data_IF_850644214133
#
_entry.id   IF_850644214133
#
_cell.length_a   1.000
_cell.length_b   1.000
_cell.length_c   1.000
_cell.angle_alpha   90.00
_cell.angle_beta   90.00
_cell.angle_gamma   90.00
#
_symmetry.space_group_name_H-M   'P 1'
#
loop_
_entity.id
_entity.type
_entity.pdbx_description
1 polymer ?
#
# COMPACT_ATOMS: atom_id res chain seq x y z
N UNK A 1 21.97 -7.22 7.12
CA UNK A 1 21.25 -6.15 7.00
C UNK A 1 20.42 -5.67 8.27
N UNK A 2 20.95 -4.73 8.77
CA UNK A 2 20.46 -4.81 10.47
C UNK A 2 18.73 -4.32 9.78
N UNK A 3 17.72 -4.85 10.54
CA UNK A 3 16.36 -4.85 10.31
C UNK A 3 16.08 -3.39 10.41
N UNK A 4 16.79 -3.03 11.70
CA UNK A 4 16.35 -1.40 12.60
C UNK A 4 16.45 -0.43 12.11
N UNK A 5 18.04 0.11 11.22
CA UNK A 5 18.43 0.53 10.65
C UNK A 5 17.42 0.71 9.12
N UNK A 6 17.15 -0.59 8.50
CA UNK A 6 16.52 -0.38 7.27
C UNK A 6 15.22 -0.30 7.14
N UNK A 7 14.37 -0.23 8.13
CA UNK A 7 13.33 0.40 8.27
C UNK A 7 12.91 1.65 9.19
N UNK A 8 13.85 2.43 10.07
CA UNK A 8 14.04 3.97 10.09
C UNK A 8 14.46 4.24 8.72
N UNK A 9 15.02 3.81 7.86
CA UNK A 9 15.01 4.76 6.15
C UNK A 9 14.06 4.56 5.44
N UNK A 10 13.31 3.41 5.68
CA UNK A 10 12.26 3.80 4.78
C UNK A 10 10.97 4.13 5.66
N UNK A 11 10.90 4.15 7.09
CA UNK A 11 10.25 5.19 7.61
C UNK A 11 10.50 7.14 7.42
N UNK A 12 11.60 7.23 7.64
CA UNK A 12 12.02 8.92 6.83
C UNK A 12 11.78 8.96 5.25
N UNK A 13 12.03 8.35 4.50
CA UNK A 13 11.28 8.20 2.62
C UNK A 13 10.11 8.50 3.04
N UNK A 14 9.04 7.63 3.28
CA UNK A 14 7.90 7.65 3.62
C UNK A 14 7.68 8.87 3.84
N UNK A 15 7.89 9.39 5.34
CA UNK A 15 7.67 10.85 5.60
C UNK A 15 8.26 11.75 4.31
N UNK A 16 8.81 11.86 4.08
CA UNK A 16 9.49 13.13 2.75
C UNK A 16 8.65 12.95 1.68
N UNK A 17 8.27 12.06 1.32
CA UNK A 17 7.31 11.56 0.10
C UNK A 17 5.82 11.55 0.40
N UNK A 18 5.50 11.65 1.86
CA UNK A 18 4.15 11.78 2.10
C UNK A 18 3.74 13.56 1.96
N UNK A 19 4.90 14.58 2.13
CA UNK A 19 4.24 15.68 1.89
C UNK A 19 4.13 15.96 0.41
N UNK A 20 5.00 15.34 -0.24
CA UNK A 20 4.68 15.64 -1.41
C UNK A 20 3.36 14.70 -2.33
N UNK A 21 3.00 13.86 -1.94
CA UNK A 21 1.62 13.01 -2.14
C UNK A 21 0.45 13.71 -1.89
N UNK A 22 0.43 14.33 -0.81
CA UNK A 22 -0.50 15.23 -0.05
C UNK A 22 -0.51 16.54 -0.34
N UNK A 23 0.62 17.03 -1.30
CA UNK A 23 -0.02 18.23 -2.45
C UNK A 23 0.15 17.87 -3.89
N UNK A 24 0.06 16.28 -4.29
CA UNK A 24 -0.17 16.13 -5.49
C UNK A 24 -1.72 16.55 -6.16
N UNK A 25 -1.74 16.70 -7.41
CA UNK A 25 -2.92 17.10 -8.30
C UNK A 25 -3.27 15.78 -8.18
N UNK A 26 -4.98 15.89 -8.04
CA UNK A 26 -5.90 15.04 -8.40
C UNK A 26 -5.29 14.39 -10.52
N UNK A 27 -5.26 15.27 -10.48
CA UNK A 27 -4.82 14.57 -12.14
C UNK A 27 -3.59 13.97 -11.77
N UNK A 28 -2.44 14.50 -11.29
CA UNK A 28 -0.82 13.63 -10.97
C UNK A 28 -1.37 12.26 -10.52
N UNK A 29 -2.18 12.36 -9.53
CA UNK A 29 -2.47 10.67 -8.53
C UNK A 29 -3.41 9.82 -9.61
N UNK A 30 -4.26 10.53 -10.39
CA UNK A 30 -4.88 9.37 -11.15
C UNK A 30 -4.24 8.75 -12.33
N UNK A 31 -3.14 9.59 -13.14
CA UNK A 31 -2.22 9.83 -14.14
C UNK A 31 -1.10 8.13 -13.64
N UNK A 32 -1.39 8.81 -12.29
CA UNK A 32 -0.38 7.66 -11.87
C UNK A 32 -0.95 6.25 -11.65
N UNK A 33 -2.19 6.02 -11.15
CA UNK A 33 -2.67 4.62 -11.20
C UNK A 33 -3.29 4.33 -12.30
N UNK A 34 -3.70 5.24 -13.99
CA UNK A 34 -4.17 4.61 -14.99
C UNK A 34 -2.51 4.00 -15.36
N UNK A 35 -1.35 4.64 -15.58
CA UNK A 35 -0.19 3.92 -15.73
C UNK A 35 0.42 2.82 -15.10
N UNK A 36 -0.17 2.42 -14.00
CA UNK A 36 0.30 1.38 -13.41
C UNK A 36 -0.67 0.34 -13.43
N UNK A 37 -1.95 0.27 -14.11
CA UNK A 37 -2.62 -0.50 -14.35
C UNK A 37 -2.68 -0.64 -15.80
N UNK A 38 -2.31 0.13 -16.65
CA UNK A 38 -1.29 0.11 -18.08
C UNK A 38 0.27 -1.00 -17.76
N UNK A 39 1.01 -0.58 -17.07
CA UNK A 39 2.20 -1.68 -16.61
C UNK A 39 1.58 -2.77 -15.97
N UNK A 40 0.78 -2.94 -15.40
CA UNK A 40 -0.10 -4.34 -15.13
C UNK A 40 0.20 -5.19 -16.10
N UNK A 41 -0.75 -4.54 -16.95
CA UNK A 41 -1.16 -5.28 -18.03
C UNK A 41 0.23 -5.56 -19.46
N UNK A 42 0.89 -4.25 -19.30
CA UNK A 42 2.12 -4.97 -20.12
C UNK A 42 2.76 -6.30 -19.92
N UNK A 43 2.85 -5.92 -17.59
CA UNK A 43 4.12 -6.77 -17.51
C UNK A 43 3.52 -8.26 -17.02
N UNK A 44 1.68 -8.61 -17.42
CA UNK A 44 1.10 -9.81 -17.12
C UNK A 44 2.16 -10.97 -17.15
N UNK A 45 3.04 -11.16 -18.39
CA UNK A 45 3.40 -12.72 -18.18
C UNK A 45 4.51 -12.52 -17.20
N UNK A 46 5.31 -11.54 -16.96
CA UNK A 46 6.17 -11.69 -15.63
C UNK A 46 5.81 -11.54 -14.28
N UNK A 47 4.49 -10.93 -14.04
CA UNK A 47 3.57 -11.50 -13.35
C UNK A 47 3.22 -12.75 -13.21
N UNK A 48 2.85 -13.36 -14.25
CA UNK A 48 2.26 -14.91 -13.68
C UNK A 48 3.77 -15.95 -13.32
N UNK A 49 4.72 -15.34 -14.21
CA UNK A 49 6.05 -16.06 -13.76
C UNK A 49 6.69 -16.03 -12.61
N UNK A 50 6.48 -14.64 -11.92
CA UNK A 50 6.86 -14.49 -10.31
C UNK A 50 6.19 -15.27 -9.51
N UNK A 51 4.70 -15.02 -9.62
CA UNK A 51 3.74 -16.16 -8.45
C UNK A 51 4.10 -17.55 -8.90
N UNK A 52 4.32 -17.86 -10.48
CA UNK A 52 4.22 -19.40 -10.47
C UNK A 52 5.65 -19.95 -9.70
N UNK A 53 6.52 -18.77 -9.59
CA UNK A 53 7.68 -19.14 -8.25
C UNK A 53 7.49 -19.16 -7.18
N UNK A 54 6.25 -18.13 -6.65
CA UNK A 54 5.66 -18.17 -5.36
C UNK A 54 5.12 -19.32 -4.96
N UNK A 55 4.51 -19.85 -5.68
CA UNK A 55 3.32 -21.10 -5.61
C UNK A 55 4.72 -22.57 -6.04
N UNK A 56 4.96 -22.40 -6.78
CA UNK A 56 6.41 -24.00 -6.45
C UNK A 56 6.85 -23.51 -5.00
N UNK A 57 7.43 -22.54 -4.40
CA UNK A 57 8.31 -22.23 -3.28
C UNK A 57 7.05 -22.69 -2.18
N UNK A 58 5.94 -22.20 -1.60
CA UNK A 58 4.68 -22.20 -1.39
C UNK A 58 4.64 -24.08 -0.69
N UNK A 59 4.26 -24.45 -2.08
CA UNK A 59 3.92 -25.78 -1.69
C UNK A 59 5.01 -26.49 -1.44
N UNK A 60 6.19 -26.37 -1.98
CA UNK A 60 7.33 -27.12 -1.44
C UNK A 60 7.62 -26.60 0.16
N UNK A 61 7.45 -25.84 0.88
CA UNK A 61 7.56 -25.45 2.08
C UNK A 61 5.86 -25.77 2.67
N UNK A 62 5.09 -26.92 2.26
CA UNK A 62 3.81 -27.19 2.76
C UNK A 62 2.70 -26.30 2.99
N UNK A 63 2.75 -25.00 2.39
CA UNK A 63 1.51 -24.28 2.84
C UNK A 63 0.22 -24.89 2.47
N UNK A 64 -0.65 -24.64 3.39
CA UNK A 64 -2.24 -25.14 3.27
C UNK A 64 -2.94 -24.51 1.74
N UNK A 65 -3.63 -25.70 1.02
CA UNK A 65 -4.17 -25.36 0.23
C UNK A 65 -5.00 -24.13 -0.37
N UNK A 66 -6.03 -23.73 1.14
CA UNK A 66 -6.80 -22.53 1.13
C UNK A 66 -5.85 -21.26 0.88
N UNK A 67 -4.15 -21.28 1.32
CA UNK A 67 -3.41 -20.25 1.31
C UNK A 67 -2.87 -20.41 0.11
N UNK A 68 -2.72 -21.27 -0.64
CA UNK A 68 -2.12 -21.42 -1.94
C UNK A 68 -3.34 -20.74 -3.08
N UNK A 69 -4.50 -21.25 -2.78
CA UNK A 69 -5.60 -20.72 -4.06
C UNK A 69 -5.86 -19.30 -3.50
N UNK A 70 -5.66 -18.55 -2.56
CA UNK A 70 -5.46 -16.80 -2.25
C UNK A 70 -3.80 -16.37 -2.61
N UNK A 71 -3.15 -17.44 -2.77
CA UNK A 71 -1.67 -16.96 -3.35
C UNK A 71 -1.84 -16.82 -4.94
N UNK A 72 -2.39 -17.71 -5.60
CA UNK A 72 -2.57 -17.76 -7.00
C UNK A 72 -3.19 -16.26 -7.48
N UNK A 73 -2.30 -16.57 -8.62
CA UNK A 73 -2.73 -15.21 -9.46
C UNK A 73 -2.96 -15.65 -11.09
N UNK A 74 -4.27 -15.38 -11.61
CA UNK A 74 -4.57 -15.92 -12.79
C UNK A 74 -4.87 -15.08 -13.81
N UNK A 75 -4.54 -15.00 -15.15
CA UNK A 75 -4.62 -13.57 -16.03
C UNK A 75 -5.89 -12.91 -16.18
N UNK A 76 -7.25 -13.18 -15.53
CA UNK A 76 -8.33 -13.01 -14.93
C UNK A 76 -7.99 -11.90 -13.57
N UNK A 77 -7.81 -12.48 -12.69
CA UNK A 77 -7.01 -11.81 -11.72
C UNK A 77 -5.88 -10.58 -11.91
N UNK A 78 -5.47 -10.76 -12.60
CA UNK A 78 -4.38 -9.73 -13.00
C UNK A 78 -5.31 -8.18 -14.03
N UNK A 79 -6.11 -8.89 -14.73
CA UNK A 79 -7.04 -7.60 -15.45
C UNK A 79 -7.91 -7.11 -14.56
N UNK A 80 -8.44 -8.00 -13.40
CA UNK A 80 -9.47 -7.47 -12.83
C UNK A 80 -8.39 -6.38 -11.72
N UNK A 81 -7.08 -7.01 -11.15
CA UNK A 81 -6.07 -6.27 -10.40
C UNK A 81 -6.01 -4.72 -10.96
N UNK A 82 -6.09 -4.66 -12.50
CA UNK A 82 -5.93 -3.12 -13.37
C UNK A 82 -7.00 -2.73 -13.36
N UNK A 83 -8.29 -3.36 -14.14
CA UNK A 83 -9.54 -2.62 -13.85
C UNK A 83 -9.91 -2.36 -12.20
N UNK A 84 -9.25 -2.36 -11.04
CA UNK A 84 -9.52 -2.01 -9.98
C UNK A 84 -8.59 -0.87 -9.48
N UNK A 85 -7.32 -0.32 -9.82
CA UNK A 85 -7.02 0.97 -10.42
C UNK A 85 -7.64 1.93 -11.01
N UNK A 86 -7.66 1.81 -11.97
CA UNK A 86 -9.07 2.28 -13.17
C UNK A 86 -10.41 2.78 -12.21
N UNK A 87 -10.48 2.01 -11.45
CA UNK A 87 -12.27 2.36 -10.86
C UNK A 87 -11.56 3.31 -10.13
N UNK A 88 -10.26 2.84 -9.54
CA UNK A 88 -10.03 4.16 -7.87
C UNK A 88 -9.67 5.19 -8.27
N UNK A 89 -8.93 5.24 -9.90
CA UNK A 89 -8.84 6.61 -10.30
C UNK A 89 -9.78 7.32 -10.72
N UNK A 90 -10.79 7.12 -11.12
CA UNK A 90 -12.46 7.42 -11.20
C UNK A 90 -13.31 7.71 -10.14
N UNK A 91 -12.91 7.74 -8.86
CA UNK A 91 -13.58 8.05 -7.92
C UNK A 91 -13.24 9.74 -7.11
N UNK A 92 -13.89 10.16 -6.91
CA UNK A 92 -13.74 11.80 -6.51
C UNK A 92 -12.90 11.70 -6.03
N UNK A 93 -11.58 12.80 -5.86
CA UNK A 93 -10.29 13.22 -4.79
C UNK A 93 -10.82 13.67 -3.69
N UNK A 94 -10.80 12.55 -2.15
CA UNK A 94 -11.28 13.36 -1.38
C UNK A 94 -10.43 14.59 -0.18
N UNK A 95 -8.89 14.44 -0.80
CA UNK A 95 -8.09 15.66 -0.72
C UNK A 95 -8.64 16.64 -0.51
N UNK A 96 -8.30 18.04 0.32
CA UNK A 96 -8.92 19.57 0.06
C UNK A 96 -10.64 19.69 0.17
N UNK A 97 -11.34 18.43 0.26
CA UNK A 97 -12.53 18.97 0.69
C UNK A 97 -12.92 19.72 1.51
N UNK A 98 -13.67 20.91 1.41
CA UNK A 98 -14.02 21.77 2.50
C UNK A 98 -15.56 21.97 2.83
N UNK A 99 -15.60 21.59 4.28
CA UNK A 99 -17.70 21.59 4.70
C UNK A 99 -17.19 22.39 6.02
N UNK A 100 -18.74 22.29 6.61
CA UNK A 100 -18.91 23.16 7.81
C UNK A 100 -18.14 24.41 7.66
N UNK A 101 -18.12 25.20 6.34
CA UNK A 101 -18.05 26.81 6.53
C UNK A 101 -18.99 27.66 7.43
N UNK A 102 -18.51 28.26 8.16
CA UNK A 102 -19.75 29.42 9.17
C UNK A 102 -18.40 31.09 9.15
N UNK A 103 -19.23 31.90 8.92
CA UNK A 103 -18.61 33.12 9.50
C UNK A 103 -18.89 33.42 11.21
N UNK A 104 -18.25 33.82 11.42
CA UNK A 104 -18.23 34.16 13.21
C UNK A 104 -18.43 35.42 13.30
N UNK A 105 -19.35 35.54 14.68
CA UNK A 105 -18.89 37.55 14.69
C UNK A 105 -18.10 38.41 14.94
N UNK A 106 -16.38 37.62 15.39
CA UNK A 106 -15.34 37.78 14.90
C UNK A 106 -15.11 38.55 13.88
N UNK A 107 -15.58 37.99 12.56
CA UNK A 107 -15.13 38.31 11.29
C UNK A 107 -14.46 37.11 10.21
N UNK A 108 -14.04 36.30 11.39
CA UNK A 108 -13.34 34.60 10.50
C UNK A 108 -14.23 34.20 9.93
N UNK A 109 -13.53 32.99 8.90
CA UNK A 109 -14.83 32.19 8.78
C UNK A 109 -13.82 30.42 9.37
N UNK A 110 -14.99 29.64 10.12
CA UNK A 110 -14.47 28.69 10.38
C UNK A 110 -15.03 27.67 9.26
N UNK A 111 -14.40 26.36 9.05
CA UNK A 111 -14.76 25.43 8.72
C UNK A 111 -13.64 24.25 8.66
N UNK A 112 -14.05 22.92 7.60
CA UNK A 112 -12.76 21.90 8.00
C UNK A 112 -12.70 21.33 6.86
N UNK A 113 -11.37 20.47 6.62
CA UNK A 113 -10.92 20.72 5.35
C UNK A 113 -10.42 18.80 5.54
N UNK A 114 -10.87 18.63 4.89
CA UNK A 114 -9.91 16.78 4.96
C UNK A 114 -8.50 16.68 4.21
N UNK A 115 -8.03 16.35 4.92
CA UNK A 115 -6.39 15.98 4.65
C UNK A 115 -6.19 14.54 5.15
N UNK A 116 -4.76 14.26 3.76
CA UNK A 116 -4.78 12.45 4.01
C UNK A 116 -3.73 12.57 5.52
N UNK A 117 -3.92 11.18 5.84
CA UNK A 117 -3.34 11.16 7.33
C UNK A 117 -1.74 11.60 7.15
N UNK A 118 -0.80 11.07 5.98
CA UNK A 118 0.15 10.58 6.09
C UNK A 118 0.47 9.52 5.51
N UNK A 119 1.15 8.90 6.34
CA UNK A 119 1.75 7.47 6.19
C UNK A 119 1.48 6.28 6.74
N UNK A 120 0.57 5.44 5.53
CA UNK A 120 -0.44 4.26 5.91
C UNK A 120 0.60 2.70 6.13
N UNK A 121 0.89 2.27 6.95
CA UNK A 121 1.49 1.02 6.90
C UNK A 121 0.37 0.05 6.68
N UNK A 122 0.51 -1.22 5.42
CA UNK A 122 -0.19 -1.93 5.49
C UNK A 122 0.38 -3.81 5.02
N UNK A 123 0.21 -4.30 6.23
CA UNK A 123 0.84 -5.71 6.40
C UNK A 123 0.01 -6.42 6.26
N UNK A 124 0.19 -7.65 5.04
CA UNK A 124 -1.21 -8.66 4.59
C UNK A 124 -0.17 -9.74 4.02
N UNK A 125 -1.35 -10.86 3.94
CA UNK A 125 -1.14 -12.30 4.05
C UNK A 125 -0.63 -12.73 2.31
N UNK A 126 -0.75 -14.28 2.01
CA UNK A 126 -0.34 -14.67 0.50
C UNK A 126 -1.77 -13.91 -0.41
N UNK A 127 -1.94 -13.17 -0.59
CA UNK A 127 -2.75 -11.98 -1.58
C UNK A 127 -2.24 -11.15 -2.35
N UNK A 128 -1.62 -11.48 -3.40
CA UNK A 128 -0.96 -10.17 -4.16
C UNK A 128 -1.48 -9.40 -4.32
N UNK A 129 -2.46 -9.35 -4.91
CA UNK A 129 -3.40 -8.44 -5.41
C UNK A 129 -3.36 -7.57 -4.26
N UNK A 130 -3.25 -7.77 -3.28
CA UNK A 130 -3.40 -6.95 -1.94
C UNK A 130 -2.88 -5.32 -2.39
N UNK A 131 -1.26 -5.75 -2.79
CA UNK A 131 -0.21 -4.42 -2.95
C UNK A 131 -0.49 -3.74 -4.05
N UNK A 132 -1.59 -4.41 -5.25
CA UNK A 132 -1.79 -3.17 -5.68
C UNK A 132 -3.06 -2.41 -5.50
N UNK A 133 -3.96 -3.12 -5.21
CA UNK A 133 -5.37 -2.15 -4.19
C UNK A 133 -4.81 -1.22 -3.23
N UNK A 134 -3.65 -1.95 -1.95
CA UNK A 134 -3.72 -1.00 -0.99
C UNK A 134 -2.94 0.25 -1.74
N UNK A 135 -1.70 0.68 -2.55
CA UNK A 135 -1.23 1.42 -3.15
C UNK A 135 -2.16 2.35 -3.75
N UNK A 136 -2.68 1.70 -4.63
CA UNK A 136 -3.73 2.45 -5.44
C UNK A 136 -5.25 3.53 -4.07
N UNK A 137 -5.50 2.98 -3.22
CA UNK A 137 -6.22 3.79 -2.25
C UNK A 137 -5.10 4.40 -1.33
N UNK A 138 -4.06 4.17 -0.90
CA UNK A 138 -3.16 5.32 -0.45
C UNK A 138 -3.19 6.43 -1.20
N UNK A 139 -2.31 6.37 -2.32
CA UNK A 139 -2.28 7.18 -3.81
C UNK A 139 -3.13 8.08 -3.84
N UNK A 140 -4.04 7.34 -3.69
CA UNK A 140 -5.50 8.49 -3.97
C UNK A 140 -6.02 9.25 -3.30
N UNK A 141 -5.92 8.43 -2.13
CA UNK A 141 -6.53 9.56 -0.59
C UNK A 141 -5.41 10.59 0.20
N UNK A 142 -4.46 10.43 -0.71
CA UNK A 142 -3.02 11.24 -0.60
C UNK A 142 -1.96 11.19 0.28
N UNK A 143 -1.73 9.71 0.70
CA UNK A 143 -0.97 9.33 1.62
C UNK A 143 0.13 8.41 1.10
N UNK A 144 1.18 8.55 1.46
CA UNK A 144 2.15 7.59 1.38
C UNK A 144 2.08 6.10 1.76
N UNK A 145 2.61 4.80 1.30
CA UNK A 145 2.27 3.92 1.67
C UNK A 145 3.84 3.10 2.32
N UNK A 146 3.72 2.44 3.22
CA UNK A 146 4.85 1.10 3.54
C UNK A 146 4.18 -0.30 3.72
N UNK A 147 4.26 -1.12 2.33
CA UNK A 147 3.40 -2.11 2.45
C UNK A 147 4.72 -3.75 2.83
N UNK A 148 3.85 -4.15 3.72
CA UNK A 148 4.72 -5.51 3.95
C UNK A 148 3.47 -6.84 3.35
N UNK A 149 3.71 -7.61 2.87
CA UNK A 149 3.28 -9.11 2.25
C UNK A 149 3.71 -9.84 3.02
N UNK A 150 2.67 -11.53 2.94
CA UNK A 150 3.60 -12.23 3.24
C UNK A 150 5.08 -13.09 2.82
N UNK A 151 6.07 -13.61 3.52
CA UNK A 151 6.69 -14.07 2.43
C UNK A 151 6.78 -15.01 1.21
N UNK A 152 4.90 -15.52 1.50
CA UNK A 152 5.41 -16.48 0.31
C UNK A 152 4.41 -15.80 -0.97
N UNK A 153 4.36 -14.36 -1.31
CA UNK A 153 3.96 -13.70 -2.53
C UNK A 153 5.68 -12.80 -2.74
N UNK A 154 6.66 -12.82 -1.74
CA UNK A 154 7.66 -11.85 -2.32
C UNK A 154 7.75 -11.25 -3.65
N UNK A 155 8.16 -12.63 -4.65
CA UNK A 155 8.34 -12.57 -6.11
C UNK A 155 6.87 -11.76 -6.79
N UNK A 156 5.88 -11.99 -6.13
CA UNK A 156 4.94 -10.97 -6.81
C UNK A 156 4.63 -10.38 -6.28
N UNK A 157 4.39 -9.75 -5.35
CA UNK A 157 4.75 -8.29 -4.67
C UNK A 157 5.56 -7.51 -5.25
N UNK A 158 7.01 -7.88 -5.39
CA UNK A 158 8.36 -7.05 -6.06
C UNK A 158 7.71 -7.19 -8.09
N UNK A 159 7.31 -7.91 -8.10
CA UNK A 159 6.82 -7.91 -9.58
C UNK A 159 5.70 -6.27 -9.56
N UNK A 160 4.90 -6.44 -8.52
CA UNK A 160 3.81 -5.36 -8.63
C UNK A 160 4.34 -4.02 -8.05
N UNK A 161 5.50 -4.03 -7.19
CA UNK A 161 5.98 -2.87 -6.93
C UNK A 161 6.67 -2.28 -8.05
N UNK A 162 7.16 -3.51 -9.09
CA UNK A 162 7.93 -2.56 -10.08
C UNK A 162 7.00 -1.70 -11.05
N UNK A 163 5.79 -2.09 -11.10
CA UNK A 163 4.47 -1.37 -11.93
C UNK A 163 4.16 -0.24 -11.13
N UNK A 164 3.99 -0.40 -9.65
CA UNK A 164 3.74 1.02 -9.00
C UNK A 164 4.88 1.70 -9.15
N UNK A 165 6.21 1.18 -8.94
CA UNK A 165 7.05 2.55 -9.35
C UNK A 165 7.40 3.27 -10.41
N UNK A 166 6.82 2.54 -11.67
CA UNK A 166 6.89 2.88 -13.05
C UNK A 166 5.70 4.10 -12.66
N UNK A 167 4.32 3.69 -12.28
CA UNK A 167 3.16 4.97 -12.26
C UNK A 167 3.65 5.86 -11.61
N UNK A 168 4.19 5.85 -10.56
CA UNK A 168 4.35 6.89 -9.48
C UNK A 168 5.64 8.10 -10.74
N UNK A 169 6.45 7.16 -11.69
CA UNK A 169 7.82 8.04 -11.90
C UNK A 169 6.81 8.83 -13.00
N UNK A 170 6.23 8.03 -14.18
CA UNK A 170 5.49 9.02 -15.14
C UNK A 170 4.68 9.78 -14.74
N UNK A 171 4.25 9.87 -13.63
CA UNK A 171 3.25 10.49 -12.98
C UNK A 171 4.30 12.48 -12.10
N UNK A 172 5.61 12.27 -12.36
CA UNK A 172 6.42 12.38 -11.43
C UNK A 172 6.00 12.72 -9.85
N UNK A 173 5.66 11.86 -9.75
CA UNK A 173 5.80 11.40 -8.11
C UNK A 173 6.71 10.96 -7.32
N UNK A 174 7.38 10.96 -5.94
CA UNK A 174 8.45 10.30 -5.24
C UNK A 174 7.82 9.15 -5.30
N UNK A 175 8.81 8.17 -5.98
CA UNK A 175 8.99 6.62 -6.23
C UNK A 175 9.02 6.28 -4.22
N UNK A 176 9.57 6.92 -3.25
CA UNK A 176 9.05 6.52 -1.97
C UNK A 176 7.43 6.83 -1.50
N UNK A 177 6.40 7.22 -2.41
CA UNK A 177 5.20 7.40 -2.13
C UNK A 177 4.63 5.85 -1.73
N UNK A 178 5.43 5.07 -2.59
CA UNK A 178 4.52 3.47 -2.18
C UNK A 178 6.43 2.54 -2.25
N UNK A 179 6.36 2.10 -1.16
CA UNK A 179 7.26 1.45 -0.61
C UNK A 179 6.85 -0.48 -0.16
N UNK A 180 7.58 -1.39 -1.04
CA UNK A 180 7.00 -2.59 -0.72
C UNK A 180 8.69 -3.27 0.12
N UNK A 181 8.06 -3.54 1.09
CA UNK A 181 9.21 -3.96 2.09
C UNK A 181 10.10 -5.45 1.65
N UNK A 182 11.16 -5.45 1.14
CA UNK A 182 11.61 -6.62 0.48
C UNK A 182 13.09 -7.81 1.03
N UNK A 183 12.84 -7.05 2.63
CA UNK A 183 12.89 -8.79 2.93
C UNK A 183 11.99 -9.47 3.64
N UNK A 184 11.75 -10.53 3.65
CA UNK A 184 11.02 -11.94 4.27
C UNK A 184 10.97 -11.69 6.07
N UNK A 185 12.24 -11.09 6.67
CA UNK A 185 12.52 -10.89 8.37
C UNK A 185 11.31 -10.66 8.77
N UNK A 186 10.60 -11.30 9.75
CA UNK A 186 9.16 -11.34 10.60
C UNK A 186 9.76 -9.99 11.49
N UNK A 187 10.90 -9.65 12.05
CA UNK A 187 11.58 -8.25 12.61
C UNK A 187 10.98 -6.88 12.05
N UNK A 188 10.86 -6.64 10.34
CA UNK A 188 10.16 -5.71 9.93
C UNK A 188 8.52 -5.41 10.03
N UNK A 189 8.46 -6.53 10.63
CA UNK A 189 6.31 -6.42 11.01
C UNK A 189 6.90 -5.52 12.59
N UNK A 190 7.61 -6.28 13.64
CA UNK A 190 7.63 -5.74 14.61
C UNK A 190 8.17 -3.82 14.56
N UNK A 191 9.10 -4.20 14.23
CA UNK A 191 9.80 -2.35 13.53
C UNK A 191 8.30 -1.45 12.78
N UNK A 192 7.98 -2.27 11.93
CA UNK A 192 7.17 -1.30 11.41
C UNK A 192 5.57 -0.87 12.24
N UNK A 193 5.37 -1.77 12.70
CA UNK A 193 4.11 -1.19 13.95
C UNK A 193 4.60 -0.56 14.71
N UNK A 194 5.96 -0.45 15.38
CA UNK A 194 6.21 0.44 16.68
C UNK A 194 7.31 1.59 16.30
N UNK A 195 7.04 2.48 15.01
CA UNK A 195 8.01 3.79 14.39
C UNK A 195 6.35 4.56 14.80
N UNK A 196 5.65 5.04 15.46
CA UNK A 196 4.38 6.46 15.43
C UNK A 196 5.09 7.57 14.85
N UNK A 197 6.78 8.12 14.63
CA UNK A 197 7.09 9.17 14.17
C UNK A 197 7.51 9.07 12.64
N UNK A 198 7.02 7.73 12.44
CA UNK A 198 7.11 7.83 11.04
C UNK A 198 5.73 7.42 10.25
N UNK A 199 4.85 6.17 11.14
CA UNK A 199 3.61 6.32 10.45
C UNK A 199 2.73 6.14 11.01
N UNK A 200 1.36 6.80 10.75
CA UNK A 200 0.20 7.43 11.52
C UNK A 200 -0.38 6.11 11.72
N UNK A 201 -0.59 5.52 10.88
CA UNK A 201 -1.89 4.34 10.96
C UNK A 201 -1.43 2.85 10.34
N UNK A 202 -1.67 2.07 11.18
CA UNK A 202 -1.53 0.22 10.55
C UNK A 202 -2.47 -0.23 9.97
N UNK A 203 -2.58 -0.91 8.98
CA UNK A 203 -4.10 -1.90 8.06
C UNK A 203 -3.93 -3.15 7.84
N UNK A 204 -4.13 -4.00 8.98
CA UNK A 204 -3.86 -5.02 8.98
C UNK A 204 -4.78 -5.80 8.12
N UNK A 205 -4.42 -7.14 7.03
CA UNK A 205 -5.12 -7.42 6.09
C UNK A 205 -4.72 -8.99 6.05
N UNK A 206 -5.29 -9.96 6.90
CA UNK A 206 -5.05 -11.38 7.01
C UNK A 206 -5.84 -12.42 8.02
N UNK A 207 -5.54 -13.29 8.61
CA UNK A 207 -6.70 -13.98 9.40
C UNK A 207 -6.65 -13.57 10.78
N UNK A 208 -7.01 -13.89 11.51
CA UNK A 208 -7.50 -13.22 13.11
C UNK A 208 -6.33 -13.42 13.97
N UNK A 209 -5.87 -14.41 13.29
CA UNK A 209 -4.48 -14.71 14.21
C UNK A 209 -3.18 -13.47 13.59
N UNK A 210 -3.05 -12.92 13.05
CA UNK A 210 -2.33 -12.11 12.63
C UNK A 210 -2.81 -10.47 13.46
N UNK A 211 -4.24 -10.02 12.78
CA UNK A 211 -4.93 -8.75 13.18
C UNK A 211 -4.71 -8.81 14.88
N UNK A 212 -4.71 -9.97 15.68
CA UNK A 212 -4.53 -9.88 16.92
C UNK A 212 -3.29 -9.95 17.41
N UNK A 213 -2.23 -10.41 17.00
CA UNK A 213 -0.77 -10.31 16.88
C UNK A 213 -0.53 -8.43 16.69
N UNK A 214 -0.49 -8.00 16.32
CA UNK A 214 -0.61 -6.37 15.19
C UNK A 214 -1.56 -5.76 16.48
N UNK A 215 -2.64 -5.89 16.81
CA UNK A 215 -3.54 -4.93 17.80
C UNK A 215 -2.99 -5.25 19.34
N UNK A 216 -2.54 -6.61 19.60
CA UNK A 216 -1.43 -6.33 21.09
C UNK A 216 -0.04 -5.57 21.13
N UNK A 217 0.72 -5.88 19.84
CA UNK A 217 1.99 -5.07 19.81
C UNK A 217 2.27 -4.16 18.98
N UNK A 218 1.29 -3.39 18.38
CA UNK A 218 1.55 -1.82 17.78
C UNK A 218 1.35 -0.88 18.88
N UNK A 219 2.41 0.11 18.65
CA UNK A 219 2.53 1.40 18.98
C UNK A 219 1.26 2.32 17.92
N UNK A 220 1.44 1.60 17.22
CA UNK A 220 0.97 2.95 15.66
C UNK A 220 -0.60 3.04 15.83
N UNK A 221 -1.45 3.54 15.94
CA UNK A 221 -2.98 3.52 15.63
C UNK A 221 -3.27 2.22 14.85
N UNK A 222 -4.45 1.46 15.16
CA UNK A 222 -4.78 0.26 14.05
C UNK A 222 -5.70 0.20 13.58
N UNK A 223 -6.27 0.77 12.26
CA UNK A 223 -7.76 0.19 11.71
C UNK A 223 -8.25 -1.33 11.02
N UNK A 224 -8.79 -1.70 11.94
CA UNK A 224 -9.18 -3.31 12.25
C UNK A 224 -10.58 -3.42 12.52
N UNK A 225 -10.81 -4.69 12.02
CA UNK A 225 -12.18 -5.32 11.96
C UNK A 225 -11.98 -7.21 12.87
N UNK A 226 -12.15 -7.40 13.24
CA UNK A 226 -11.84 -8.70 14.13
C UNK A 226 -13.11 -9.59 13.56
#
# INVERSE_FOLDING_TARGET
MDIRTYMQAVGHRAREASRAIAAASSEAKNKALATIAAEIRVRREILLAANASDLEQARAEGLEPALIDRLTLSPAGIEAMAEGLEQIAALPDPVGEMTDIKRRPSGIQVGKMRVPLGVIGIIYEARPNVTADAAALCLKSGNAAILRGGKEALHCNQAIAACVRAGLEAAGLPAAAVQVIETTDRAAVGELIAMPEFVDVIVPRGGKGLIERISRDARVPVIKHL
#
